data_IF_108002486668
#
_entry.id   IF_108002486668
#
_cell.length_a   1.000
_cell.length_b   1.000
_cell.length_c   1.000
_cell.angle_alpha   90.00
_cell.angle_beta   90.00
_cell.angle_gamma   90.00
#
_symmetry.space_group_name_H-M   'P 1'
#
loop_
_entity.id
_entity.type
_entity.pdbx_description
1 polymer ?
#
# COMPACT_ATOMS: atom_id res chain seq x y z
N UNK A 1 -6.83 4.40 -1.26
CA UNK A 1 -7.00 3.28 -1.78
C UNK A 1 -7.11 3.11 -3.54
N UNK A 2 -6.87 3.62 -3.98
CA UNK A 2 -6.27 3.77 -5.23
C UNK A 2 -5.17 2.87 -5.80
N UNK A 3 -4.12 3.29 -4.83
CA UNK A 3 -2.85 2.35 -5.47
C UNK A 3 -1.75 3.56 -6.17
N UNK A 4 -2.47 4.95 -6.56
CA UNK A 4 -1.42 5.76 -6.80
C UNK A 4 -0.41 6.38 -6.14
N UNK A 5 0.39 7.01 -7.17
CA UNK A 5 1.38 7.45 -6.12
C UNK A 5 1.54 9.19 -6.13
N UNK A 6 1.45 9.74 -5.22
CA UNK A 6 1.62 11.47 -5.44
C UNK A 6 2.58 11.78 -6.13
N UNK A 7 3.48 12.46 -6.71
CA UNK A 7 4.50 12.81 -7.46
C UNK A 7 5.50 13.95 -6.44
N UNK A 8 6.43 13.68 -6.25
CA UNK A 8 7.73 13.96 -5.33
C UNK A 8 7.42 15.39 -5.23
N UNK A 9 7.58 16.00 -6.59
CA UNK A 9 7.72 17.49 -6.49
C UNK A 9 6.79 18.24 -5.57
N UNK A 10 5.06 17.40 -5.70
CA UNK A 10 3.83 18.10 -5.47
C UNK A 10 4.28 17.43 -3.69
N UNK A 11 4.91 16.99 -3.04
CA UNK A 11 4.81 16.36 -1.58
C UNK A 11 6.01 17.49 -1.18
N UNK A 12 6.56 17.88 -1.74
CA UNK A 12 8.29 18.71 -1.78
C UNK A 12 7.44 20.22 -1.48
N UNK A 13 6.44 20.70 -2.17
CA UNK A 13 5.86 22.23 -2.12
C UNK A 13 4.89 22.28 -1.26
N UNK A 14 4.23 21.25 -0.95
CA UNK A 14 3.47 20.85 0.65
C UNK A 14 4.95 21.05 1.77
N UNK A 15 5.66 20.17 1.80
CA UNK A 15 6.45 20.43 2.44
C UNK A 15 7.18 21.50 3.02
N UNK A 16 7.02 22.25 1.96
CA UNK A 16 8.05 24.26 2.14
C UNK A 16 6.78 24.74 2.91
N UNK A 17 5.75 24.66 2.25
CA UNK A 17 4.79 24.99 2.88
C UNK A 17 4.23 24.88 4.57
N UNK A 18 4.57 23.87 4.83
CA UNK A 18 4.50 23.12 6.05
C UNK A 18 5.96 23.85 6.91
N UNK A 19 6.76 23.85 6.86
CA UNK A 19 7.99 24.61 6.92
C UNK A 19 7.57 25.78 7.02
N UNK A 20 6.85 26.51 6.33
CA UNK A 20 6.51 28.30 6.32
C UNK A 20 5.64 28.54 7.66
N UNK A 21 4.76 27.36 7.87
CA UNK A 21 4.13 27.79 8.85
C UNK A 21 3.56 26.95 10.15
N UNK A 22 5.13 26.10 10.35
CA UNK A 22 5.48 25.71 11.51
C UNK A 22 4.45 24.17 11.69
N UNK A 23 4.11 24.19 10.48
CA UNK A 23 3.27 22.53 10.26
C UNK A 23 4.06 21.19 10.26
N UNK A 24 3.91 20.58 10.95
CA UNK A 24 4.14 19.15 11.03
C UNK A 24 3.70 18.26 10.00
N UNK A 25 4.71 17.45 9.19
CA UNK A 25 3.73 17.02 7.94
C UNK A 25 4.20 15.25 8.51
N UNK A 26 3.36 14.78 8.67
CA UNK A 26 3.49 13.20 8.55
C UNK A 26 2.94 12.15 7.10
N UNK A 27 4.42 11.71 6.66
CA UNK A 27 3.92 11.28 5.50
C UNK A 27 3.70 9.88 5.24
N UNK A 28 2.49 8.90 5.32
CA UNK A 28 2.76 7.42 4.94
C UNK A 28 3.34 7.08 3.63
N UNK A 29 4.54 6.56 3.85
CA UNK A 29 4.95 5.60 3.21
C UNK A 29 4.69 4.11 3.62
N UNK A 30 4.19 3.48 3.88
CA UNK A 30 4.35 1.83 3.72
C UNK A 30 4.15 1.47 2.84
N UNK A 31 4.08 1.79 1.73
CA UNK A 31 3.58 1.02 0.35
C UNK A 31 5.06 1.36 -0.83
N UNK A 32 6.04 2.25 -0.49
CA UNK A 32 6.88 3.15 -0.99
C UNK A 32 7.72 2.07 -1.78
N UNK A 33 7.94 0.50 -0.50
CA UNK A 33 8.86 -0.03 -1.49
C UNK A 33 8.21 -1.18 -2.14
N UNK A 34 7.07 -0.77 -2.43
CA UNK A 34 6.63 -1.53 -4.19
C UNK A 34 6.35 -0.65 -5.68
N UNK A 35 7.01 0.16 -5.24
CA UNK A 35 7.44 1.00 -6.30
C UNK A 35 8.60 0.25 -6.77
N UNK A 36 8.60 0.69 -8.37
CA UNK A 36 9.98 0.50 -8.99
C UNK A 36 11.41 0.91 -8.77
N UNK A 37 11.22 2.04 -8.64
CA UNK A 37 12.12 2.89 -8.30
C UNK A 37 11.90 3.89 -6.50
N UNK A 38 11.82 2.64 -5.55
CA UNK A 38 11.42 3.61 -4.25
C UNK A 38 12.39 4.58 -3.95
N UNK A 39 13.47 4.53 -3.86
CA UNK A 39 14.44 5.52 -3.75
C UNK A 39 14.77 6.79 -4.63
N UNK A 40 13.81 7.09 -5.46
CA UNK A 40 13.36 8.28 -6.15
C UNK A 40 11.97 8.86 -5.56
N UNK A 41 11.54 8.07 -5.25
CA UNK A 41 9.83 8.71 -4.47
C UNK A 41 10.03 9.11 -2.99
N UNK A 42 10.70 8.55 -2.06
CA UNK A 42 10.78 8.28 -0.59
C UNK A 42 11.24 9.93 -0.41
N UNK A 43 10.63 10.72 0.75
CA UNK A 43 11.34 11.67 1.17
C UNK A 43 12.30 11.63 2.55
N UNK A 44 12.81 10.26 2.28
CA UNK A 44 13.50 10.20 3.39
C UNK A 44 14.64 11.08 3.95
N UNK A 45 15.63 11.54 2.63
CA UNK A 45 16.86 12.15 2.50
C UNK A 45 15.92 13.80 2.84
N UNK A 46 15.14 14.14 2.75
CA UNK A 46 14.65 15.27 3.15
C UNK A 46 13.98 15.21 4.85
N UNK A 47 14.09 14.42 5.47
CA UNK A 47 14.65 14.04 7.22
C UNK A 47 15.49 14.55 7.15
N UNK A 48 16.49 15.11 6.96
CA UNK A 48 17.94 15.13 7.76
C UNK A 48 17.67 16.64 7.80
N UNK A 49 17.01 17.42 6.97
CA UNK A 49 16.96 18.28 6.84
C UNK A 49 16.08 19.47 7.04
N UNK A 50 14.57 18.68 7.01
CA UNK A 50 13.44 19.29 7.90
C UNK A 50 12.86 18.53 9.00
N UNK A 51 13.08 19.53 10.24
CA UNK A 51 11.90 18.85 11.35
C UNK A 51 10.46 18.79 11.21
N UNK A 52 10.26 19.68 10.05
CA UNK A 52 8.46 19.28 10.06
C UNK A 52 8.37 18.22 9.44
N UNK A 53 9.31 17.28 9.25
CA UNK A 53 9.02 16.01 8.20
C UNK A 53 8.81 14.79 9.48
N UNK A 54 8.01 14.14 8.99
CA UNK A 54 8.13 12.80 9.78
C UNK A 54 7.46 11.91 8.76
N UNK A 55 8.05 10.73 8.32
CA UNK A 55 7.63 9.41 7.69
C UNK A 55 7.39 8.44 8.59
N UNK A 56 6.44 7.41 7.88
CA UNK A 56 5.64 6.61 8.59
C UNK A 56 6.32 5.08 7.71
N UNK A 57 6.77 3.99 7.95
CA UNK A 57 7.55 2.84 7.31
C UNK A 57 7.12 1.74 7.96
N UNK A 58 6.48 0.86 7.16
CA UNK A 58 6.20 -0.50 7.72
C UNK A 58 6.81 -1.87 6.77
N UNK A 59 6.92 -2.88 7.91
CA UNK A 59 7.78 -4.35 7.39
C UNK A 59 6.24 -5.14 6.97
N UNK A 60 5.08 -4.85 7.58
CA UNK A 60 3.93 -5.49 7.59
C UNK A 60 3.69 -6.03 6.28
N UNK A 61 3.96 -4.96 5.36
CA UNK A 61 3.10 -5.26 3.44
C UNK A 61 4.30 -5.69 2.98
N UNK A 62 5.76 -5.08 2.84
CA UNK A 62 6.69 -5.83 1.36
C UNK A 62 7.65 -6.70 2.05
N UNK A 63 7.60 -6.73 3.50
CA UNK A 63 8.18 -8.37 3.86
C UNK A 63 6.72 -9.63 4.43
N UNK A 64 5.21 -9.37 3.40
CA UNK A 64 4.75 -10.13 4.15
C UNK A 64 4.47 -10.61 5.57
N UNK A 65 4.38 -9.57 6.67
CA UNK A 65 4.56 -9.94 7.60
C UNK A 65 3.58 -9.18 8.86
N UNK A 66 1.96 -9.59 8.27
CA UNK A 66 1.22 -8.43 8.87
C UNK A 66 0.62 -8.79 10.30
N UNK A 67 0.98 -9.73 10.80
CA UNK A 67 0.68 -10.66 12.07
C UNK A 67 1.84 -9.89 12.94
N UNK A 68 3.07 -9.57 12.86
CA UNK A 68 4.28 -9.08 13.64
C UNK A 68 4.59 -7.73 13.97
N UNK A 69 3.24 -7.16 13.40
CA UNK A 69 3.06 -5.40 13.99
C UNK A 69 4.26 -4.56 13.96
N UNK A 70 5.16 -4.50 12.56
CA UNK A 70 6.12 -3.62 12.90
C UNK A 70 6.44 -2.58 11.84
N UNK A 71 6.39 -1.67 12.39
CA UNK A 71 6.86 -0.26 11.55
C UNK A 71 7.70 0.55 12.09
N UNK A 72 8.20 1.86 11.84
CA UNK A 72 9.14 2.59 12.21
C UNK A 72 8.38 4.43 11.65
N UNK A 73 8.84 5.36 12.76
CA UNK A 73 9.09 6.99 11.96
C UNK A 73 10.60 7.44 11.81
N UNK A 74 10.60 7.94 10.67
CA UNK A 74 11.70 8.85 10.87
C UNK A 74 11.49 9.90 10.63
N UNK A 75 11.81 10.80 11.85
CA UNK A 75 12.50 12.10 11.52
C UNK A 75 13.43 12.51 12.28
N UNK A 76 14.13 13.74 11.56
CA UNK A 76 15.06 14.85 12.36
C UNK A 76 14.81 15.30 13.79
N UNK A 77 13.55 15.72 13.51
CA UNK A 77 13.17 16.41 14.80
C UNK A 77 13.11 15.75 16.07
N UNK A 78 14.12 16.09 17.25
CA UNK A 78 14.62 15.60 18.01
C UNK A 78 13.60 15.67 19.42
N UNK A 79 12.84 17.09 19.20
CA UNK A 79 12.08 17.08 20.68
C UNK A 79 10.84 16.21 19.89
N UNK A 80 10.03 15.88 18.80
CA UNK A 80 9.13 15.26 18.77
C UNK A 80 9.72 13.92 19.20
N UNK A 81 10.64 13.38 18.57
CA UNK A 81 11.30 11.71 19.47
C UNK A 81 11.15 11.50 20.65
N UNK A 82 11.49 12.88 21.70
CA UNK A 82 11.35 12.88 22.70
C UNK A 82 9.98 12.72 23.67
N UNK A 83 9.34 13.38 22.95
CA UNK A 83 7.63 13.32 23.43
C UNK A 83 6.68 12.37 23.02
N UNK A 84 7.59 11.48 21.95
CA UNK A 84 6.63 10.38 21.60
C UNK A 84 7.82 8.94 22.27
N UNK A 85 8.89 8.90 22.69
CA UNK A 85 9.36 7.97 23.59
C UNK A 85 8.70 8.20 25.03
N UNK A 86 8.67 9.19 25.48
CA UNK A 86 7.45 9.56 26.94
C UNK A 86 5.95 8.86 27.08
N UNK A 87 5.52 8.95 25.55
CA UNK A 87 4.44 8.36 25.84
C UNK A 87 4.06 7.03 24.84
N UNK A 88 5.05 6.63 24.44
CA UNK A 88 5.15 5.31 23.96
C UNK A 88 4.95 4.03 25.36
N UNK A 89 3.73 3.13 24.98
CA UNK A 89 3.94 1.88 25.67
C UNK A 89 5.20 0.96 25.81
N UNK A 90 5.72 0.73 27.43
CA UNK A 90 6.34 0.08 27.97
C UNK A 90 6.18 -1.34 27.05
N UNK A 91 7.65 -2.30 26.00
CA UNK A 91 7.21 -3.51 25.53
C UNK A 91 6.37 -3.32 24.08
N UNK A 92 6.30 -1.92 23.81
CA UNK A 92 5.43 -1.29 22.28
C UNK A 92 6.23 -2.45 21.23
N UNK A 93 6.84 -3.00 20.97
CA UNK A 93 7.77 -3.85 20.03
C UNK A 93 8.22 -5.01 20.74
N UNK A 94 8.02 -6.17 20.72
CA UNK A 94 8.13 -7.58 20.68
C UNK A 94 9.62 -7.93 20.35
N UNK A 95 9.76 -9.00 21.37
CA UNK A 95 11.68 -9.58 20.42
C UNK A 95 11.13 -9.97 18.98
N UNK A 96 10.36 -10.84 18.90
CA UNK A 96 10.31 -11.69 17.93
C UNK A 96 9.82 -10.42 16.82
N UNK A 97 9.21 -9.38 16.72
CA UNK A 97 9.02 -8.32 16.06
C UNK A 97 10.64 -7.85 15.52
N UNK A 98 11.20 -7.36 16.53
CA UNK A 98 12.39 -6.98 16.62
C UNK A 98 13.64 -7.84 15.86
N UNK A 99 13.39 -9.41 15.85
CA UNK A 99 14.14 -10.72 15.14
C UNK A 99 13.73 -10.43 13.67
N UNK A 100 12.35 -10.74 13.58
CA UNK A 100 11.85 -10.49 12.36
C UNK A 100 12.01 -8.97 12.08
N UNK A 101 12.12 -8.27 11.79
CA UNK A 101 12.87 -6.76 11.04
C UNK A 101 14.02 -7.03 11.07
N UNK A 102 15.10 -7.46 11.61
CA UNK A 102 16.32 -7.67 11.28
C UNK A 102 16.49 -8.84 9.91
N UNK A 103 15.88 -9.47 10.60
CA UNK A 103 15.47 -10.80 9.03
C UNK A 103 15.06 -10.17 7.78
N UNK A 104 14.29 -9.62 8.17
CA UNK A 104 13.76 -8.89 6.66
C UNK A 104 14.66 -8.20 5.74
N UNK A 105 15.33 -7.25 6.71
CA UNK A 105 16.46 -6.28 6.43
C UNK A 105 17.71 -7.32 5.37
N UNK A 106 17.69 -8.59 5.84
CA UNK A 106 18.66 -9.31 5.23
C UNK A 106 17.79 -9.89 3.77
N UNK A 107 16.98 -9.49 3.71
CA UNK A 107 16.28 -10.14 2.20
C UNK A 107 16.00 -9.11 1.27
N UNK A 108 16.28 -7.99 1.23
CA UNK A 108 16.04 -6.62 0.78
C UNK A 108 16.28 -7.33 -0.88
N UNK A 109 17.14 -8.16 -1.35
CA UNK A 109 17.13 -8.70 -3.01
C UNK A 109 15.62 -9.34 -3.34
N UNK A 110 15.35 -9.71 -2.36
CA UNK A 110 13.93 -10.30 -2.50
C UNK A 110 12.84 -9.59 -2.81
N UNK A 111 12.75 -8.39 -2.11
CA UNK A 111 11.98 -7.29 -2.45
C UNK A 111 12.09 -6.53 -4.13
N UNK A 112 13.41 -6.68 -4.56
CA UNK A 112 13.57 -6.13 -5.99
C UNK A 112 12.98 -7.38 -6.98
N UNK A 113 13.06 -8.60 -6.85
CA UNK A 113 12.29 -9.87 -7.18
C UNK A 113 11.14 -9.35 -7.39
N UNK A 114 10.69 -9.31 -6.41
CA UNK A 114 9.00 -9.46 -6.03
C UNK A 114 8.47 -8.19 -6.30
N UNK A 115 9.46 -6.97 -6.29
CA UNK A 115 8.96 -5.59 -7.52
C UNK A 115 8.64 -6.20 -8.88
N UNK A 116 9.33 -6.56 -9.69
CA UNK A 116 9.31 -6.99 -11.04
C UNK A 116 8.17 -8.03 -11.33
N UNK A 117 8.08 -8.98 -10.23
CA UNK A 117 7.50 -10.28 -10.62
C UNK A 117 6.14 -9.38 -10.59
N UNK A 118 5.51 -8.34 -9.37
CA UNK A 118 4.57 -7.82 -8.93
C UNK A 118 4.17 -6.43 -10.39
N UNK A 119 4.96 -6.16 -10.90
CA UNK A 119 4.62 -5.28 -12.31
C UNK A 119 4.45 -5.92 -13.43
N UNK A 120 4.73 -7.38 -13.57
CA UNK A 120 4.62 -7.97 -14.63
C UNK A 120 3.04 -9.03 -14.30
N UNK A 121 2.51 -9.21 -13.08
CA UNK A 121 1.28 -9.85 -12.92
C UNK A 121 0.08 -8.81 -12.45
N UNK A 122 0.57 -7.48 -12.13
CA UNK A 122 -0.48 -6.64 -12.13
C UNK A 122 -0.62 -6.11 -13.46
N UNK A 123 0.17 -5.68 -15.22
CA UNK A 123 0.00 -5.42 -16.15
C UNK A 123 -0.64 -6.40 -16.76
N UNK A 124 -0.85 -7.58 -16.64
CA UNK A 124 -1.49 -8.97 -16.87
C UNK A 124 -3.01 -8.63 -16.44
N UNK A 125 -3.26 -8.30 -14.88
CA UNK A 125 -4.42 -8.62 -14.81
C UNK A 125 -5.27 -7.34 -14.76
N UNK A 126 -4.40 -6.50 -15.01
CA UNK A 126 -5.12 -4.78 -15.75
C UNK A 126 -5.53 -5.20 -17.40
N UNK A 127 -4.83 -5.58 -17.74
CA UNK A 127 -5.19 -6.21 -19.49
C UNK A 127 -6.20 -6.96 -19.32
N UNK A 128 -6.45 -8.23 -18.49
CA UNK A 128 -7.47 -9.27 -18.15
C UNK A 128 -8.62 -8.64 -17.48
N UNK A 129 -8.58 -7.31 -16.91
CA UNK A 129 -9.55 -6.91 -16.44
C UNK A 129 -10.68 -6.23 -17.47
N UNK A 130 -9.74 -5.43 -18.23
CA UNK A 130 -10.12 -4.71 -19.20
C UNK A 130 -10.69 -5.64 -20.34
N UNK A 131 -10.52 -7.17 -21.03
CA UNK A 131 -10.95 -7.72 -21.79
C UNK A 131 -12.39 -8.01 -21.28
N UNK A 132 -12.46 -8.13 -19.98
CA UNK A 132 -14.19 -9.19 -19.49
C UNK A 132 -14.54 -7.69 -19.37
N UNK A 133 -14.46 -6.27 -19.21
CA UNK A 133 -15.37 -4.90 -19.33
C UNK A 133 -15.26 -4.18 -17.68
N UNK A 134 -14.32 -4.73 -16.16
CA UNK A 134 -14.28 -4.00 -15.36
C UNK A 134 -13.81 -3.27 -15.66
N UNK A 135 -14.23 -1.52 -14.65
CA UNK A 135 -13.51 -0.61 -14.45
C UNK A 135 -12.61 -0.55 -13.54
N UNK A 136 -11.53 -0.06 -13.74
CA UNK A 136 -10.16 -0.33 -13.22
C UNK A 136 -9.29 0.98 -13.08
N UNK A 137 -8.77 1.07 -11.71
CA UNK A 137 -7.68 2.36 -11.58
C UNK A 137 -6.38 2.87 -11.81
N UNK A 138 -5.26 3.25 -12.52
CA UNK A 138 -4.22 3.10 -12.26
C UNK A 138 -3.14 2.61 -10.86
N UNK A 139 -2.84 1.65 -10.51
CA UNK A 139 -1.76 1.23 -9.43
C UNK A 139 -0.30 1.21 -9.23
N UNK A 140 0.28 1.73 -8.74
CA UNK A 140 1.97 1.29 -8.63
C UNK A 140 2.27 0.41 -7.40
N UNK A 141 1.15 -0.29 -6.97
CA UNK A 141 1.31 -1.00 -5.72
C UNK A 141 1.09 -2.41 -5.90
N UNK A 142 0.50 -3.21 -4.72
CA UNK A 142 -0.05 -4.79 -4.64
C UNK A 142 -1.66 -5.15 -4.74
N UNK A 143 -2.16 -3.82 -5.00
CA UNK A 143 -3.59 -3.46 -5.31
C UNK A 143 -4.11 -2.95 -6.24
N UNK A 144 -5.51 -3.18 -6.93
CA UNK A 144 -5.94 -2.66 -7.77
C UNK A 144 -7.52 -1.89 -7.09
N UNK A 145 -7.48 -0.83 -7.47
CA UNK A 145 -9.19 -0.33 -7.49
C UNK A 145 -9.90 -0.88 -8.24
N UNK A 146 -10.89 -1.19 -7.33
CA UNK A 146 -11.96 -1.51 -9.07
C UNK A 146 -13.64 -0.80 -8.64
N UNK A 147 -14.14 -0.49 -9.96
CA UNK A 147 -15.77 -0.07 -9.46
C UNK A 147 -16.61 -1.01 -10.66
N UNK A 148 -17.15 -1.34 -10.29
CA UNK A 148 -18.75 -2.21 -10.26
C UNK A 148 -19.76 -2.28 -10.59
N UNK A 149 -20.62 -2.20 -11.58
CA UNK A 149 -21.83 -1.64 -11.03
C UNK A 149 -22.45 -3.08 -10.01
N UNK A 150 -21.73 -4.38 -10.37
CA UNK A 150 -22.46 -5.38 -9.53
C UNK A 150 -22.09 -5.88 -8.43
N UNK A 151 -22.93 -6.11 -7.28
CA UNK A 151 -22.22 -6.65 -5.98
C UNK A 151 -21.16 -7.56 -5.31
N UNK A 152 -19.75 -7.00 -6.28
CA UNK A 152 -19.06 -8.30 -6.08
C UNK A 152 -18.39 -8.54 -5.13
N UNK A 153 -18.67 -7.86 -3.86
CA UNK A 153 -18.16 -8.39 -2.63
C UNK A 153 -19.39 -9.60 -1.92
N UNK A 154 -20.56 -9.43 -2.35
CA UNK A 154 -21.19 -10.65 -2.25
C UNK A 154 -21.03 -11.72 -3.33
N UNK A 155 -21.14 -11.65 -4.43
CA UNK A 155 -21.04 -12.43 -5.36
C UNK A 155 -19.25 -13.24 -5.68
N UNK A 156 -18.43 -12.55 -5.12
CA UNK A 156 -17.36 -12.75 -5.46
C UNK A 156 -16.71 -14.27 -3.52
N UNK A 157 -18.02 -13.49 -2.61
CA UNK A 157 -17.64 -14.85 -1.19
C UNK A 157 -18.18 -15.55 -1.34
N UNK A 158 -19.61 -15.68 -1.99
CA UNK A 158 -20.39 -17.22 -2.61
C UNK A 158 -19.33 -18.14 -3.60
N UNK A 159 -18.09 -17.53 -4.29
CA UNK A 159 -17.04 -18.37 -4.83
C UNK A 159 -15.78 -18.56 -3.70
N UNK A 160 -15.82 -18.17 -2.55
CA UNK A 160 -15.13 -18.39 -1.45
C UNK A 160 -13.58 -17.33 -1.84
N UNK A 161 -14.07 -16.25 -2.61
CA UNK A 161 -12.91 -15.12 -3.28
C UNK A 161 -13.24 -14.23 -2.37
N UNK A 162 -12.42 -13.17 -1.55
CA UNK A 162 -12.72 -12.28 -0.31
C UNK A 162 -12.01 -10.90 -0.80
N UNK A 163 -12.70 -9.95 -1.07
CA UNK A 163 -12.04 -8.64 -2.13
C UNK A 163 -12.38 -8.13 -0.78
N UNK A 164 -11.83 -6.72 -0.87
CA UNK A 164 -12.90 -5.07 -0.03
C UNK A 164 -13.55 -4.48 -0.50
N UNK A 165 -14.76 -4.42 0.23
CA UNK A 165 -15.68 -3.40 -0.44
C UNK A 165 -14.86 -1.90 0.45
N UNK A 166 -14.83 -0.80 -0.65
CA UNK A 166 -14.49 0.47 -0.43
C UNK A 166 -15.65 1.51 0.27
N UNK A 167 -16.45 1.11 0.29
CA UNK A 167 -18.00 2.03 -0.22
C UNK A 167 -17.49 2.60 1.78
N UNK A 168 -16.70 2.63 2.37
CA UNK A 168 -16.68 2.72 3.69
C UNK A 168 -15.89 4.14 3.27
N UNK A 169 -15.09 4.28 2.31
CA UNK A 169 -13.95 5.23 2.74
C UNK A 169 -14.92 6.38 2.09
N UNK A 170 -14.37 7.88 2.88
CA UNK A 170 -14.87 9.08 2.05
C UNK A 170 -14.29 9.42 0.62
N UNK A 171 -15.62 9.80 -0.35
CA UNK A 171 -15.30 9.95 -1.48
C UNK A 171 -15.29 8.64 -2.38
N UNK A 172 -15.46 7.53 -1.72
CA UNK A 172 -16.43 6.45 -2.69
C UNK A 172 -17.44 5.91 -2.07
N UNK A 173 -18.63 5.44 -3.29
CA UNK A 173 -19.94 5.22 -3.04
C UNK A 173 -19.99 3.62 -3.01
N UNK A 174 -21.22 2.78 -2.96
CA UNK A 174 -21.01 1.43 -3.57
C UNK A 174 -20.63 1.17 -4.73
N UNK A 175 -20.08 -0.09 -5.24
CA UNK A 175 -19.65 -0.53 -6.51
C UNK A 175 -17.57 -0.30 -6.51
N UNK A 176 -17.08 0.02 -5.42
CA UNK A 176 -15.92 0.08 -5.38
C UNK A 176 -15.52 -0.96 -4.80
N UNK A 177 -14.25 -1.29 -4.74
CA UNK A 177 -13.78 -2.81 -4.61
C UNK A 177 -12.31 -2.67 -4.77
N UNK A 178 -11.59 -2.93 -3.95
CA UNK A 178 -10.07 -3.06 -3.69
C UNK A 178 -9.69 -4.76 -3.97
N UNK A 179 -9.02 -5.26 -4.98
CA UNK A 179 -8.69 -6.71 -5.32
C UNK A 179 -6.69 -6.49 -5.01
N UNK A 180 -6.32 -7.93 -4.55
CA UNK A 180 -4.87 -7.63 -4.64
C UNK A 180 -4.18 -8.46 -5.81
N UNK A 181 -2.95 -7.70 -6.21
CA UNK A 181 -2.56 -8.60 -7.01
C UNK A 181 -1.88 -9.57 -6.19
N UNK A 182 -2.17 -11.30 -6.58
CA UNK A 182 -1.76 -12.20 -5.84
C UNK A 182 -0.73 -13.43 -7.07
N UNK A 183 -0.44 -14.28 -6.63
CA UNK A 183 0.20 -15.42 -8.05
C UNK A 183 -1.02 -16.02 -8.90
N UNK A 184 -0.61 -16.06 -10.17
CA UNK A 184 -0.97 -16.30 -11.19
C UNK A 184 -2.26 -16.99 -11.19
N UNK A 185 -2.34 -18.21 -10.56
CA UNK A 185 -3.30 -18.90 -10.00
C UNK A 185 -4.42 -18.44 -9.16
N UNK A 186 -4.16 -18.10 -8.46
CA UNK A 186 -5.00 -16.71 -7.68
C UNK A 186 -5.67 -15.85 -8.43
N UNK A 187 -5.01 -15.24 -9.24
CA UNK A 187 -5.53 -13.80 -10.38
C UNK A 187 -6.24 -14.28 -11.34
N UNK A 188 -6.52 -15.58 -11.82
CA UNK A 188 -6.70 -17.03 -12.80
C UNK A 188 -8.36 -17.02 -12.08
N UNK A 189 -8.37 -17.51 -11.05
CA UNK A 189 -9.78 -17.61 -10.20
C UNK A 189 -10.61 -16.58 -10.14
N UNK A 190 -9.92 -15.44 -9.92
CA UNK A 190 -10.88 -14.50 -9.49
C UNK A 190 -10.73 -14.13 -11.29
N UNK A 191 -10.38 -14.27 -12.13
CA UNK A 191 -10.81 -13.54 -13.57
C UNK A 191 -11.98 -14.30 -14.05
N UNK A 192 -12.18 -15.85 -13.90
CA UNK A 192 -13.20 -16.76 -14.07
C UNK A 192 -14.56 -16.23 -13.51
N UNK A 193 -14.07 -15.90 -12.37
CA UNK A 193 -15.02 -15.54 -10.97
C UNK A 193 -15.71 -14.30 -11.73
N UNK A 194 -15.20 -13.36 -12.32
CA UNK A 194 -15.46 -11.82 -12.82
C UNK A 194 -15.91 -12.28 -13.86
N UNK A 195 -15.22 -12.69 -15.44
CA UNK A 195 -15.67 -12.98 -16.56
C UNK A 195 -17.38 -13.89 -16.36
N UNK A 196 -17.52 -14.97 -15.59
CA UNK A 196 -19.17 -15.32 -15.56
C UNK A 196 -20.21 -14.01 -14.95
N UNK A 197 -19.68 -13.48 -13.99
CA UNK A 197 -20.72 -12.59 -13.18
C UNK A 197 -20.68 -11.50 -14.30
N UNK A 198 -20.07 -11.05 -14.97
CA UNK A 198 -20.06 -9.95 -16.31
C UNK A 198 -21.05 -10.81 -17.31
N UNK A 199 -20.73 -12.01 -17.77
CA UNK A 199 -21.65 -12.61 -18.75
C UNK A 199 -22.66 -13.05 -18.23
N UNK A 200 -23.19 -12.45 -17.09
CA UNK A 200 -24.50 -12.76 -16.46
C UNK A 200 -24.68 -13.97 -15.78
N UNK A 201 -23.77 -14.69 -15.64
CA UNK A 201 -24.03 -15.55 -14.91
C UNK A 201 -24.35 -15.46 -13.11
N UNK A 202 -25.66 -16.02 -12.60
CA UNK A 202 -26.28 -15.93 -11.44
C UNK A 202 -25.38 -16.71 -10.44
#
# INVERSE_FOLDING_TARGET
PSGAVIPKDFLLEILKTCEEKGILMILDECFVEFLSEPQKQTLCRECERSKNLMILQAFTKISAIPGIRLGYGITSNLELLEKMERNRQPWSVSSVAQAAGCAALKEMKRWQEMRKWLETERAWLEESLTRIGVEWFPSKVNYLLLKSPYPLFSLLLQKNILIRDCSNYEGLEKGYYRIAVKQRTDNEKLLKALEYIYEGGE
#
